data_IF_444757787179
#
_entry.id   IF_444757787179
#
_cell.length_a   1.000
_cell.length_b   1.000
_cell.length_c   1.000
_cell.angle_alpha   90.00
_cell.angle_beta   90.00
_cell.angle_gamma   90.00
#
_symmetry.space_group_name_H-M   'P 1'
#
loop_
_entity.id
_entity.type
_entity.pdbx_description
1 polymer ?
#
# COMPACT_ATOMS: atom_id res chain seq x y z
N UNK A 1 -21.04 15.82 -18.86
CA UNK A 1 -20.21 14.22 -18.24
C UNK A 1 -19.55 14.37 -16.79
N UNK A 2 -19.54 13.38 -16.34
CA UNK A 2 -18.80 13.22 -15.10
C UNK A 2 -17.32 12.97 -14.80
N UNK A 3 -16.73 14.23 -14.10
CA UNK A 3 -15.35 14.37 -14.18
C UNK A 3 -14.52 12.80 -14.13
N UNK A 4 -15.14 11.77 -13.66
CA UNK A 4 -14.74 10.00 -13.05
C UNK A 4 -14.18 9.68 -14.17
N UNK A 5 -15.36 9.72 -15.23
CA UNK A 5 -15.31 9.01 -16.54
C UNK A 5 -14.41 9.36 -17.34
N UNK A 6 -14.33 11.32 -17.34
CA UNK A 6 -12.87 11.38 -18.19
C UNK A 6 -11.55 11.30 -17.47
N UNK A 7 -11.60 10.91 -16.38
CA UNK A 7 -10.33 10.79 -16.08
C UNK A 7 -9.90 9.39 -15.99
N UNK A 8 -10.79 8.47 -15.85
CA UNK A 8 -10.33 6.82 -16.69
C UNK A 8 -10.93 6.88 -17.79
N UNK A 9 -11.22 7.69 -19.19
CA UNK A 9 -11.09 7.73 -19.95
C UNK A 9 -9.76 7.68 -20.37
N UNK A 10 -8.77 8.98 -19.99
CA UNK A 10 -7.69 9.63 -20.28
C UNK A 10 -6.99 8.65 -19.51
N UNK A 11 -6.66 7.73 -18.93
CA UNK A 11 -6.19 6.75 -18.20
C UNK A 11 -5.86 5.40 -19.37
N UNK A 12 -6.87 5.40 -19.35
CA UNK A 12 -7.41 3.98 -20.35
C UNK A 12 -6.33 4.26 -21.60
N UNK A 13 -6.93 5.41 -22.36
CA UNK A 13 -6.47 5.61 -23.98
C UNK A 13 -4.76 5.32 -23.43
N UNK A 14 -4.32 6.33 -22.25
CA UNK A 14 -2.42 6.84 -22.61
C UNK A 14 -1.92 4.94 -21.98
N UNK A 15 -2.98 4.40 -21.55
CA UNK A 15 -2.43 2.82 -21.18
C UNK A 15 -2.75 1.87 -22.43
N UNK A 16 -3.67 2.11 -23.42
CA UNK A 16 -3.98 1.22 -24.75
C UNK A 16 -2.68 1.86 -25.67
N UNK A 17 -2.21 3.12 -25.49
CA UNK A 17 -1.31 3.21 -26.54
C UNK A 17 -0.28 2.81 -26.19
N UNK A 18 0.35 2.40 -25.11
CA UNK A 18 1.40 2.25 -24.34
C UNK A 18 2.18 3.18 -23.67
N UNK A 19 2.05 4.18 -23.47
CA UNK A 19 2.77 5.41 -23.26
C UNK A 19 3.06 4.99 -21.47
N UNK A 20 2.71 3.85 -21.04
CA UNK A 20 2.93 3.18 -19.59
C UNK A 20 4.09 2.02 -19.23
N UNK A 21 4.24 1.50 -20.89
CA UNK A 21 5.07 0.23 -20.83
C UNK A 21 6.41 0.27 -20.50
N UNK A 22 7.38 1.54 -20.86
CA UNK A 22 8.49 1.30 -19.86
C UNK A 22 8.01 1.93 -18.76
N UNK A 23 7.53 2.21 -17.68
CA UNK A 23 7.00 2.03 -16.16
C UNK A 23 6.67 0.90 -15.63
N UNK A 24 6.00 0.00 -16.34
CA UNK A 24 5.70 -1.15 -16.16
C UNK A 24 6.44 -2.38 -16.69
N UNK A 25 7.47 -2.18 -17.20
CA UNK A 25 8.54 -3.00 -17.21
C UNK A 25 9.78 -2.53 -16.28
N UNK A 26 10.25 -1.66 -15.91
CA UNK A 26 10.66 -0.75 -14.79
C UNK A 26 10.33 -1.58 -13.16
N UNK A 27 8.64 -1.77 -13.61
CA UNK A 27 8.10 -2.03 -12.22
C UNK A 27 8.03 -3.51 -12.66
N UNK A 28 8.10 -4.43 -13.24
CA UNK A 28 8.36 -5.87 -13.51
C UNK A 28 9.67 -6.52 -13.21
N UNK A 29 10.47 -5.65 -13.78
CA UNK A 29 11.89 -5.78 -13.31
C UNK A 29 12.35 -5.39 -11.96
N UNK A 30 11.78 -4.67 -11.13
CA UNK A 30 11.91 -4.50 -10.04
C UNK A 30 11.36 -5.33 -8.89
N UNK A 31 10.06 -5.70 -9.24
CA UNK A 31 9.32 -7.07 -8.59
C UNK A 31 10.28 -8.14 -8.72
N UNK A 32 10.54 -8.44 -10.01
CA UNK A 32 11.16 -9.77 -10.18
C UNK A 32 12.51 -9.77 -9.40
N UNK A 33 13.41 -9.03 -9.45
CA UNK A 33 14.73 -8.73 -8.72
C UNK A 33 14.61 -8.61 -7.14
N UNK A 34 13.34 -7.98 -6.38
CA UNK A 34 12.81 -8.06 -5.38
C UNK A 34 11.93 -8.77 -4.58
N UNK A 35 11.85 -10.14 -5.69
CA UNK A 35 10.69 -10.92 -5.44
C UNK A 35 11.24 -12.08 -4.34
N UNK A 36 11.70 -11.63 -3.46
CA UNK A 36 11.85 -11.90 -2.02
C UNK A 36 10.72 -11.78 -1.38
N UNK A 37 9.25 -12.60 -2.29
CA UNK A 37 8.02 -12.62 -1.49
C UNK A 37 8.35 -13.12 0.12
N UNK A 38 7.82 -12.23 0.74
CA UNK A 38 8.39 -12.41 1.99
C UNK A 38 6.98 -13.68 2.84
N UNK A 39 6.98 -14.78 2.97
CA UNK A 39 6.28 -15.34 3.63
C UNK A 39 5.21 -14.68 4.55
N UNK A 40 5.22 -13.37 4.94
CA UNK A 40 4.49 -12.78 5.80
C UNK A 40 3.20 -12.41 5.70
N UNK A 41 2.16 -12.42 6.55
CA UNK A 41 0.57 -11.46 5.84
C UNK A 41 1.33 -10.23 5.90
N UNK A 42 0.17 -10.01 5.52
CA UNK A 42 0.32 -8.19 5.35
C UNK A 42 0.43 -7.06 6.42
N UNK A 43 -0.43 -7.78 7.62
CA UNK A 43 -0.70 -7.63 9.16
C UNK A 43 0.71 -8.14 9.55
N UNK A 44 1.59 -9.07 9.46
CA UNK A 44 2.98 -9.17 9.68
C UNK A 44 4.13 -8.07 9.52
N UNK A 45 3.90 -7.83 8.08
CA UNK A 45 4.60 -6.62 6.96
C UNK A 45 4.09 -5.46 8.25
N UNK A 46 3.00 -5.12 8.34
CA UNK A 46 2.71 -4.36 9.44
C UNK A 46 3.67 -4.37 10.42
N UNK A 47 3.37 -5.06 11.26
CA UNK A 47 3.78 -5.11 12.38
C UNK A 47 5.61 -5.13 12.67
N UNK A 48 6.00 -5.75 11.52
CA UNK A 48 8.05 -5.42 11.25
C UNK A 48 8.28 -4.03 10.61
N UNK A 49 7.36 -3.65 10.04
CA UNK A 49 7.62 -2.38 9.48
C UNK A 49 7.49 -1.21 11.02
N UNK A 50 6.44 -1.27 11.83
CA UNK A 50 6.19 -0.35 13.12
C UNK A 50 7.56 -0.42 14.18
N UNK A 51 8.32 -1.94 14.13
CA UNK A 51 9.33 -1.92 14.95
C UNK A 51 10.56 -1.63 14.08
N UNK A 52 10.60 -1.55 12.94
CA UNK A 52 12.02 -1.08 12.57
C UNK A 52 11.77 0.21 11.91
N UNK A 53 10.80 0.72 12.29
CA UNK A 53 10.85 2.77 12.50
C UNK A 53 11.44 2.74 13.45
N UNK A 54 10.63 2.29 14.77
CA UNK A 54 10.60 2.35 15.95
C UNK A 54 12.61 2.18 16.37
N UNK A 55 12.60 1.43 15.56
CA UNK A 55 14.16 0.88 16.32
C UNK A 55 15.73 1.74 15.46
N UNK A 56 14.76 2.38 14.29
CA UNK A 56 15.84 2.95 13.45
C UNK A 56 15.60 4.43 14.21
N UNK A 57 14.54 5.18 14.42
CA UNK A 57 14.34 6.65 14.68
C UNK A 57 13.80 6.80 15.71
N UNK A 58 13.11 6.10 16.40
CA UNK A 58 12.41 6.25 17.64
C UNK A 58 11.06 6.64 17.60
N UNK A 59 10.44 7.18 16.00
CA UNK A 59 9.44 7.91 15.53
C UNK A 59 8.27 6.77 14.74
N UNK A 60 7.32 7.16 15.02
CA UNK A 60 6.00 5.88 14.14
C UNK A 60 5.45 6.83 12.87
N UNK A 61 5.64 6.06 11.38
CA UNK A 61 4.55 6.72 10.28
C UNK A 61 3.31 7.02 10.59
N UNK A 62 2.80 7.86 10.36
CA UNK A 62 1.34 8.23 10.15
C UNK A 62 0.07 7.78 8.55
N UNK A 63 -0.37 6.53 8.72
CA UNK A 63 -1.05 5.85 8.04
C UNK A 63 -2.33 6.32 8.16
N UNK A 64 -2.91 7.05 7.22
CA UNK A 64 -4.31 7.45 6.90
C UNK A 64 -4.91 6.37 7.13
N UNK A 65 -5.61 5.39 8.04
CA UNK A 65 -6.28 4.84 8.53
C UNK A 65 -7.91 4.62 7.83
N UNK A 66 -8.39 5.88 7.90
CA UNK A 66 -10.14 6.13 8.22
C UNK A 66 -9.47 6.55 6.33
N UNK A 67 -8.97 7.15 5.71
CA UNK A 67 -9.42 7.32 4.20
C UNK A 67 -8.76 5.98 3.52
N UNK A 68 -7.89 5.03 3.99
CA UNK A 68 -8.07 3.45 3.25
C UNK A 68 -9.41 2.76 3.83
N UNK A 69 -9.87 2.72 5.06
CA UNK A 69 -10.93 2.21 5.61
C UNK A 69 -11.95 2.73 4.35
N UNK A 70 -12.02 3.72 4.09
CA UNK A 70 -13.03 4.31 3.17
C UNK A 70 -13.27 3.99 1.82
N UNK A 71 -11.89 4.24 1.35
CA UNK A 71 -11.32 3.20 -0.23
C UNK A 71 -11.64 1.76 -0.24
N UNK A 72 -11.92 0.86 0.89
CA UNK A 72 -11.87 -0.24 1.02
C UNK A 72 -13.57 -0.42 0.62
N UNK A 73 -13.95 0.24 1.33
CA UNK A 73 -15.94 0.52 1.14
C UNK A 73 -16.13 0.84 0.07
N UNK A 74 -15.61 1.90 -0.74
CA UNK A 74 -16.05 2.44 -2.10
C UNK A 74 -15.52 1.18 -3.39
N UNK A 75 -14.08 0.64 -2.82
CA UNK A 75 -13.84 -0.21 -4.35
C UNK A 75 -14.32 -1.91 -3.54
N UNK A 76 -15.19 -2.27 -2.85
CA UNK A 76 -15.00 -3.75 -2.60
C UNK A 76 -14.04 -4.52 -2.30
N UNK A 77 -13.41 -4.31 -1.02
CA UNK A 77 -11.97 -4.69 -0.53
C UNK A 77 -11.09 -5.18 -1.54
N UNK A 78 -10.95 -3.73 -2.60
CA UNK A 78 -9.51 -3.89 -3.17
C UNK A 78 -8.34 -3.33 -2.74
N UNK A 79 -8.50 -2.90 -1.45
CA UNK A 79 -7.11 -2.29 -1.39
C UNK A 79 -6.71 -2.98 0.47
N UNK A 80 -7.89 -4.36 0.53
CA UNK A 80 -7.58 -4.99 2.01
C UNK A 80 -6.36 -5.48 2.30
N UNK A 81 -5.40 -5.94 1.85
CA UNK A 81 -3.95 -5.72 1.95
C UNK A 81 -3.53 -4.67 2.79
N UNK A 82 -3.75 -3.44 1.87
CA UNK A 82 -3.28 -2.28 2.69
C UNK A 82 -3.76 -1.73 4.24
N UNK A 83 -4.98 -2.10 4.28
CA UNK A 83 -5.87 -2.38 5.67
C UNK A 83 -5.37 -3.44 6.71
N UNK A 84 -4.77 -4.38 6.43
CA UNK A 84 -4.58 -5.54 7.16
C UNK A 84 -2.99 -5.14 7.51
N UNK A 85 -2.30 -4.20 6.72
CA UNK A 85 -0.73 -4.07 6.95
C UNK A 85 -1.13 -2.69 8.01
N UNK A 86 -1.71 -1.95 7.84
CA UNK A 86 -2.21 -0.49 8.51
C UNK A 86 -2.63 -1.16 10.03
N UNK A 87 -3.43 -2.43 10.16
CA UNK A 87 -3.92 -2.79 11.43
C UNK A 87 -2.69 -3.66 12.07
N UNK A 88 -1.70 -3.88 11.47
CA UNK A 88 -0.57 -4.40 11.94
C UNK A 88 0.50 -3.76 12.65
N UNK A 89 0.46 -2.77 11.81
CA UNK A 89 1.65 -1.61 12.07
C UNK A 89 1.04 -0.59 13.24
N UNK A 90 -0.22 -0.17 13.20
CA UNK A 90 -0.96 0.13 14.38
C UNK A 90 -0.83 -0.68 16.06
N UNK A 91 -1.44 -2.21 15.74
CA UNK A 91 -0.68 -2.80 17.18
C UNK A 91 0.07 -2.70 17.38
N UNK A 92 1.43 -3.21 16.38
CA UNK A 92 2.42 -3.15 17.08
C UNK A 92 3.23 -1.62 17.86
N UNK A 93 2.36 -0.89 17.07
CA UNK A 93 2.92 0.92 17.67
C UNK A 93 2.33 0.71 19.44
N UNK A 94 1.02 0.46 19.51
CA UNK A 94 0.56 0.30 20.34
C UNK A 94 0.62 -0.52 21.73
N UNK A 95 1.40 -1.84 21.29
CA UNK A 95 1.70 -2.47 21.97
C UNK A 95 3.38 -1.58 22.67
N UNK A 96 4.44 -1.19 22.09
CA UNK A 96 5.80 -0.75 22.08
C UNK A 96 5.27 0.67 22.82
N UNK A 97 4.50 1.62 22.78
CA UNK A 97 3.97 2.58 23.35
C UNK A 97 3.50 2.65 25.12
N UNK A 98 3.32 1.06 25.45
CA UNK A 98 2.74 0.78 26.28
C UNK A 98 4.08 0.34 27.31
N UNK A 99 5.04 0.21 26.81
CA UNK A 99 6.31 -0.36 27.53
C UNK A 99 7.49 0.86 27.06
#
# INVERSE_FOLDING_TARGET
MSMLKDIHDYVKKNYEAGNYDDAKAAYTSWKTENNQQSNLTDFEMGIQKAQSDYKKSGIFAIYPKLAIDVANKLFNDKAFEISEFIRGYNSEKEKIKKH
#
